data_IF_371336084173
#
_entry.id   IF_371336084173
#
_cell.length_a   1.000
_cell.length_b   1.000
_cell.length_c   1.000
_cell.angle_alpha   90.00
_cell.angle_beta   90.00
_cell.angle_gamma   90.00
#
_symmetry.space_group_name_H-M   'P 1'
#
loop_
_entity.id
_entity.type
_entity.pdbx_description
1 polymer ?
#
# COMPACT_ATOMS: atom_id res chain seq x y z
N UNK A 1 -70.60 38.40 -3.19
CA UNK A 1 -70.06 39.34 -3.96
C UNK A 1 -68.69 39.37 -3.57
N UNK A 2 -68.28 40.53 -4.33
CA UNK A 2 -67.09 40.72 -4.60
C UNK A 2 -65.71 39.82 -3.52
N UNK A 3 -64.74 39.60 -5.01
CA UNK A 3 -63.72 39.96 -5.78
C UNK A 3 -62.93 40.82 -4.71
N UNK A 4 -61.58 40.08 -4.55
CA UNK A 4 -60.85 41.56 -5.16
C UNK A 4 -59.12 40.99 -4.68
N UNK A 5 -58.18 40.62 -5.49
CA UNK A 5 -56.56 40.99 -5.35
C UNK A 5 -55.86 40.15 -4.55
N UNK A 6 -54.92 39.01 -4.74
CA UNK A 6 -53.93 39.59 -5.14
C UNK A 6 -52.43 40.32 -4.56
N UNK A 7 -51.61 39.68 -3.93
CA UNK A 7 -50.16 40.48 -3.81
C UNK A 7 -49.15 39.43 -3.65
N UNK A 8 -48.76 39.17 -4.54
CA UNK A 8 -47.42 38.04 -4.49
C UNK A 8 -46.51 38.92 -3.89
N UNK A 9 -46.05 38.18 -3.08
CA UNK A 9 -43.94 38.55 -2.66
C UNK A 9 -43.62 37.13 -2.74
N UNK A 10 -43.08 36.94 -3.67
CA UNK A 10 -42.25 35.99 -4.08
C UNK A 10 -41.14 35.97 -3.16
N UNK A 11 -40.92 35.58 -2.18
CA UNK A 11 -39.04 35.03 -1.38
C UNK A 11 -39.28 33.65 -2.06
N UNK A 12 -38.27 33.01 -3.09
CA UNK A 12 -37.85 31.71 -3.41
C UNK A 12 -36.51 31.62 -2.69
N UNK A 13 -36.21 31.50 -1.73
CA UNK A 13 -35.46 31.00 -1.03
C UNK A 13 -34.82 29.61 -1.45
N UNK A 14 -34.53 29.11 -2.71
CA UNK A 14 -33.65 28.13 -2.40
C UNK A 14 -32.60 27.71 -2.20
N UNK A 15 -32.69 27.19 -0.53
CA UNK A 15 -31.57 26.64 -0.41
C UNK A 15 -30.72 25.38 -1.32
N UNK A 16 -29.53 25.87 -1.98
CA UNK A 16 -28.67 24.80 -2.69
C UNK A 16 -28.06 24.41 -1.31
N UNK A 17 -28.71 23.74 -0.77
CA UNK A 17 -27.26 22.83 -0.32
C UNK A 17 -26.59 22.26 -1.13
N UNK A 18 -25.24 22.88 -1.07
CA UNK A 18 -24.30 22.71 -2.24
C UNK A 18 -23.58 21.08 -1.24
N UNK A 19 -23.56 20.16 -1.91
CA UNK A 19 -22.62 18.92 -1.61
C UNK A 19 -21.12 19.58 -1.27
N UNK A 20 -20.97 19.73 -0.05
CA UNK A 20 -19.36 19.70 0.34
C UNK A 20 -18.45 18.74 -0.15
N UNK A 21 -18.32 19.14 -1.70
CA UNK A 21 -17.21 18.23 -2.00
C UNK A 21 -15.84 18.89 -0.69
N UNK A 22 -15.80 18.40 0.06
CA UNK A 22 -14.14 17.79 0.51
C UNK A 22 -13.56 17.75 -0.01
N UNK A 23 -12.57 19.01 -0.52
CA UNK A 23 -11.93 18.54 -1.47
C UNK A 23 -10.53 17.38 -0.64
N UNK A 24 -10.60 16.68 -1.33
CA UNK A 24 -9.70 15.43 -1.10
C UNK A 24 -8.30 15.80 -1.09
N UNK A 25 -7.82 16.95 -0.70
CA UNK A 25 -6.07 18.03 -0.86
C UNK A 25 -5.37 17.28 0.25
N UNK A 26 -5.30 15.90 0.20
CA UNK A 26 -4.09 14.96 1.25
C UNK A 26 -3.76 13.86 0.58
N UNK A 27 -3.80 13.92 -1.33
CA UNK A 27 -2.86 12.49 -1.69
C UNK A 27 -1.03 12.79 -1.83
N UNK A 28 -0.92 14.12 -1.67
CA UNK A 28 0.50 14.46 -2.07
C UNK A 28 1.51 14.44 -0.86
N UNK A 29 1.19 14.98 0.32
CA UNK A 29 2.36 15.25 1.34
C UNK A 29 2.29 14.22 2.04
N UNK A 30 1.50 12.71 2.13
CA UNK A 30 1.29 11.81 2.53
C UNK A 30 2.67 10.40 1.16
N UNK A 31 2.37 11.14 0.29
CA UNK A 31 3.09 10.19 -0.65
C UNK A 31 4.46 10.39 -0.48
N UNK A 32 5.04 11.71 -0.93
CA UNK A 32 6.31 12.72 -0.47
C UNK A 32 7.21 11.92 1.22
N UNK A 33 6.50 11.97 1.57
CA UNK A 33 6.97 11.85 3.04
C UNK A 33 6.83 10.21 3.09
N UNK A 34 5.76 9.06 2.43
CA UNK A 34 6.33 8.07 2.36
C UNK A 34 7.44 7.56 1.60
N UNK A 35 8.15 8.62 0.79
CA UNK A 35 8.95 8.32 -0.36
C UNK A 35 10.35 8.98 0.21
N UNK A 36 10.69 9.70 1.30
CA UNK A 36 11.24 10.28 1.97
C UNK A 36 12.17 9.23 3.44
N UNK A 37 11.25 8.66 4.11
CA UNK A 37 11.16 7.32 4.93
C UNK A 37 11.55 6.04 4.09
N UNK A 38 11.26 5.93 2.71
CA UNK A 38 11.56 4.31 2.18
C UNK A 38 13.55 4.64 1.70
N UNK A 39 13.88 4.29 2.93
CA UNK A 39 15.08 3.23 2.31
C UNK A 39 14.94 2.56 0.87
N UNK A 40 16.04 2.65 0.03
CA UNK A 40 16.01 1.95 -1.27
C UNK A 40 15.22 1.05 -1.84
N UNK A 41 14.52 0.35 -0.78
CA UNK A 41 13.74 -0.41 -0.96
C UNK A 41 14.21 -2.20 -0.41
N UNK A 42 15.48 -1.82 0.04
CA UNK A 42 16.10 -3.33 0.02
C UNK A 42 16.25 -3.72 1.59
N UNK A 43 15.69 -3.12 2.50
CA UNK A 43 14.96 -3.44 3.67
C UNK A 43 13.98 -4.48 3.76
N UNK A 44 13.11 -4.15 2.79
CA UNK A 44 11.83 -5.03 2.40
C UNK A 44 11.52 -6.79 2.11
N UNK A 45 10.71 -7.23 2.81
CA UNK A 45 10.44 -8.58 2.19
C UNK A 45 9.18 -9.02 1.96
N UNK A 46 8.54 -9.35 0.93
CA UNK A 46 7.40 -9.66 0.50
C UNK A 46 6.92 -11.25 0.19
N UNK A 47 6.29 -11.69 0.80
CA UNK A 47 5.70 -13.24 0.72
C UNK A 47 4.54 -13.08 0.01
N UNK A 48 4.21 -14.13 -0.79
CA UNK A 48 2.77 -14.86 -0.68
C UNK A 48 2.45 -16.23 -0.81
N UNK A 49 1.08 -16.56 -0.33
CA UNK A 49 0.92 -18.23 -0.91
C UNK A 49 -0.22 -18.23 -2.18
N UNK A 50 0.43 -19.08 -2.69
CA UNK A 50 -0.17 -19.47 -4.11
C UNK A 50 -1.89 -20.82 -3.31
N UNK A 51 -2.66 -20.42 -4.54
CA UNK A 51 -3.49 -21.82 -4.22
C UNK A 51 -3.71 -23.06 -3.84
N UNK A 52 -1.99 -23.27 -4.00
CA UNK A 52 -2.19 -24.69 -4.00
C UNK A 52 -1.02 -24.90 -2.48
N UNK A 53 -1.29 -23.74 -1.35
CA UNK A 53 -0.28 -23.99 -0.02
C UNK A 53 1.12 -23.33 -0.33
N UNK A 54 1.50 -23.47 -1.32
CA UNK A 54 3.18 -22.81 -1.49
C UNK A 54 3.45 -21.68 -1.34
N UNK A 55 4.57 -21.50 -0.69
CA UNK A 55 4.64 -19.61 -0.16
C UNK A 55 5.99 -19.45 -1.40
N UNK A 56 6.28 -18.34 -1.86
CA UNK A 56 6.87 -17.59 -2.62
C UNK A 56 7.06 -16.23 -2.25
N UNK A 57 8.38 -16.09 -2.26
CA UNK A 57 9.05 -14.50 -2.06
C UNK A 57 9.99 -13.77 -2.80
N UNK A 58 9.70 -12.44 -2.54
CA UNK A 58 10.70 -11.37 -3.22
C UNK A 58 11.60 -10.85 -2.17
N UNK A 59 12.64 -10.96 -2.17
CA UNK A 59 13.39 -10.40 -0.72
C UNK A 59 15.12 -9.56 -1.79
N UNK A 60 15.66 -8.68 -0.63
CA UNK A 60 16.60 -8.25 -0.98
C UNK A 60 18.00 -9.26 -1.72
N UNK A 61 17.91 -10.43 -1.30
CA UNK A 61 19.09 -11.91 -1.65
C UNK A 61 18.36 -12.24 -2.94
N UNK A 62 17.47 -12.54 -2.88
CA UNK A 62 17.00 -13.31 -3.75
C UNK A 62 15.11 -12.76 -4.06
N UNK A 63 14.51 -13.70 -5.60
CA UNK A 63 13.67 -13.53 -5.64
C UNK A 63 13.04 -15.20 -6.14
N UNK A 64 12.60 -15.89 -5.43
CA UNK A 64 11.95 -17.03 -5.22
C UNK A 64 10.73 -17.78 -6.44
N UNK A 65 12.01 -19.12 -7.03
CA UNK A 65 11.78 -19.07 -8.99
C UNK A 65 10.35 -20.33 -8.66
N UNK A 66 10.48 -21.32 -7.66
CA UNK A 66 10.23 -22.47 -6.90
C UNK A 66 8.98 -22.08 -5.33
N UNK A 67 8.38 -22.32 -5.57
CA UNK A 67 7.19 -22.11 -4.02
C UNK A 67 8.16 -22.96 -2.81
N UNK A 68 8.14 -22.50 -1.50
CA UNK A 68 8.04 -23.35 -0.20
C UNK A 68 6.90 -23.81 0.65
N UNK A 69 7.61 -24.72 1.12
CA UNK A 69 6.51 -25.27 2.27
C UNK A 69 6.12 -24.60 3.24
N UNK A 70 6.73 -23.27 3.44
CA UNK A 70 6.12 -22.55 4.76
C UNK A 70 6.72 -21.21 4.46
N UNK A 71 6.22 -19.93 5.15
CA UNK A 71 6.45 -18.97 4.92
C UNK A 71 8.07 -18.27 5.22
N UNK A 72 8.15 -18.91 6.30
CA UNK A 72 9.80 -19.01 7.06
C UNK A 72 10.76 -19.62 6.42
N UNK A 73 10.33 -20.60 5.63
CA UNK A 73 11.88 -21.14 4.43
C UNK A 73 11.58 -20.03 3.24
N UNK A 74 11.04 -19.18 3.04
CA UNK A 74 10.63 -18.78 1.97
C UNK A 74 11.24 -17.08 2.46
N UNK A 75 10.66 -16.33 3.66
CA UNK A 75 11.92 -15.51 4.01
C UNK A 75 13.18 -15.59 4.32
N UNK A 76 13.42 -17.22 4.91
CA UNK A 76 15.03 -17.44 5.46
C UNK A 76 15.71 -17.21 4.01
N UNK A 77 14.51 -17.56 2.36
CA UNK A 77 16.11 -17.52 1.52
C UNK A 77 15.65 -16.22 0.83
N UNK A 78 14.81 -15.54 0.99
CA UNK A 78 15.08 -14.12 0.11
C UNK A 78 15.79 -12.94 1.11
N UNK A 79 15.61 -13.17 2.60
CA UNK A 79 15.71 -12.02 3.42
C UNK A 79 17.79 -11.58 3.13
N UNK A 80 18.34 -10.33 3.37
CA UNK A 80 19.52 -10.54 3.24
C UNK A 80 20.56 -11.02 3.88
N UNK A 81 21.80 -11.22 3.81
CA UNK A 81 22.49 -12.18 4.46
C UNK A 81 23.40 -11.12 5.84
N UNK A 82 22.78 -9.94 5.69
CA UNK A 82 23.43 -9.06 6.64
C UNK A 82 22.79 -9.08 8.14
N UNK A 83 21.02 -9.37 7.54
CA UNK A 83 19.70 -9.35 8.59
C UNK A 83 20.00 -10.31 9.26
N UNK A 84 19.60 -10.03 10.67
CA UNK A 84 19.67 -10.54 11.41
C UNK A 84 18.34 -10.83 12.55
N UNK A 85 17.18 -9.71 12.31
CA UNK A 85 16.37 -9.53 12.97
C UNK A 85 14.81 -9.06 11.48
N UNK A 86 14.00 -9.49 11.61
CA UNK A 86 12.94 -8.88 10.86
C UNK A 86 11.40 -8.61 11.71
N UNK A 87 10.90 -7.59 11.01
CA UNK A 87 9.56 -7.62 11.88
C UNK A 87 8.47 -7.54 10.73
N UNK A 88 6.97 -8.02 10.92
CA UNK A 88 6.29 -8.12 10.05
C UNK A 88 5.34 -6.98 10.19
N UNK A 89 5.67 -6.17 8.52
CA UNK A 89 4.40 -4.67 8.73
C UNK A 89 3.19 -4.82 8.11
N UNK A 90 2.47 -5.69 7.56
CA UNK A 90 1.04 -5.82 7.40
C UNK A 90 0.97 -6.62 6.24
N UNK A 91 -0.44 -6.53 5.75
CA UNK A 91 -0.74 -7.26 4.21
C UNK A 91 -1.10 -6.33 3.17
N UNK A 92 -0.68 -6.09 2.07
CA UNK A 92 -1.18 -5.54 0.90
C UNK A 92 -2.07 -6.61 -0.02
N UNK A 93 -3.05 -6.49 -0.24
CA UNK A 93 -3.84 -7.73 -0.75
C UNK A 93 -3.84 -9.39 0.12
N UNK A 94 -2.86 -9.88 -1.22
CA UNK A 94 -2.31 -11.30 -0.63
C UNK A 94 -0.74 -11.24 -0.26
N UNK A 95 -0.45 -10.24 -0.26
CA UNK A 95 1.21 -10.09 -0.37
C UNK A 95 1.28 -9.78 1.74
N UNK A 96 2.10 -10.14 2.18
CA UNK A 96 2.55 -9.86 3.61
C UNK A 96 4.05 -9.36 3.32
N UNK A 97 4.21 -8.18 3.98
CA UNK A 97 5.47 -7.62 4.10
C UNK A 97 5.80 -7.39 5.36
N UNK A 98 7.35 -7.27 4.85
CA UNK A 98 8.07 -7.76 6.29
C UNK A 98 9.55 -6.39 6.27
N UNK A 99 10.02 -6.09 7.11
CA UNK A 99 11.54 -5.39 7.31
C UNK A 99 12.24 -5.95 8.47
N UNK A 100 13.90 -5.78 7.14
CA UNK A 100 14.60 -6.31 8.11
C UNK A 100 15.57 -5.20 8.89
N UNK A 101 16.28 -5.65 9.91
CA UNK A 101 17.04 -4.58 10.32
C UNK A 101 18.36 -4.39 9.69
N UNK A 102 18.65 -4.82 8.37
CA UNK A 102 19.68 -4.80 7.38
C UNK A 102 19.98 -5.48 6.55
N UNK A 103 21.20 -4.37 5.38
CA UNK A 103 21.53 -5.25 4.41
C UNK A 103 22.68 -4.80 3.69
N UNK A 104 22.92 -5.89 2.80
CA UNK A 104 24.38 -5.59 2.41
C UNK A 104 24.42 -4.49 0.83
N UNK A 105 25.07 -3.46 0.06
CA UNK A 105 25.41 -2.78 -0.92
C UNK A 105 24.87 -3.56 -1.73
N UNK A 106 25.29 -4.98 -2.39
CA UNK A 106 24.86 -5.64 -3.26
C UNK A 106 23.49 -6.27 -3.25
N UNK A 107 22.15 -5.62 -2.07
CA UNK A 107 21.22 -6.22 -2.07
C UNK A 107 20.51 -6.01 -3.25
N UNK A 108 19.12 -6.10 -3.40
CA UNK A 108 18.70 -5.82 -4.39
C UNK A 108 17.51 -5.34 -4.18
N UNK A 109 16.63 -3.80 -5.06
CA UNK A 109 15.29 -3.24 -4.27
C UNK A 109 14.33 -4.43 -4.88
N UNK A 110 13.73 -4.71 -3.63
CA UNK A 110 12.31 -5.76 -3.14
C UNK A 110 11.59 -4.99 -3.86
N UNK A 111 11.32 -4.20 -3.43
CA UNK A 111 9.74 -3.48 -3.83
C UNK A 111 9.74 -3.03 -5.40
N UNK A 112 10.92 -2.73 -6.14
CA UNK A 112 10.72 -2.57 -7.41
C UNK A 112 10.75 -3.65 -8.01
N UNK A 113 11.27 -5.18 -7.83
CA UNK A 113 10.88 -5.92 -8.31
C UNK A 113 9.56 -6.85 -8.21
N UNK A 114 8.62 -6.40 -6.71
CA UNK A 114 7.60 -7.09 -6.49
C UNK A 114 6.49 -5.88 -7.13
N UNK A 115 6.67 -4.89 -7.29
CA UNK A 115 5.95 -4.03 -8.23
C UNK A 115 5.52 -4.93 -9.81
N UNK A 116 6.93 -5.35 -10.49
CA UNK A 116 6.51 -6.19 -11.57
C UNK A 116 5.54 -7.24 -11.36
N UNK A 117 5.43 -8.02 -10.38
CA UNK A 117 4.21 -8.72 -10.17
C UNK A 117 3.37 -8.56 -9.89
N UNK A 118 3.14 -6.85 -9.67
CA UNK A 118 1.35 -7.04 -9.18
C UNK A 118 0.87 -6.32 -7.93
N UNK A 119 2.79 -6.41 -6.95
CA UNK A 119 2.38 -5.57 -5.83
C UNK A 119 2.76 -4.62 -5.72
N UNK A 120 1.36 -3.44 -4.92
CA UNK A 120 1.29 -2.19 -4.64
C UNK A 120 0.91 -2.33 -3.23
N UNK A 121 2.25 -1.17 -3.07
CA UNK A 121 2.82 -0.82 -1.81
C UNK A 121 1.71 -0.41 -1.13
N UNK A 122 1.01 -0.38 0.22
CA UNK A 122 0.06 0.52 1.19
C UNK A 122 0.34 0.06 2.40
N UNK A 123 1.25 1.09 3.30
CA UNK A 123 0.77 0.57 4.53
C UNK A 123 1.34 2.32 5.19
#
# INVERSE_FOLDING_TARGET
>A
MKKLIIASILTLFTLLSLPSFNTIDQPLKDAETMLSAYDDGKYYMVTWQNDKGYWFGIGPMQNLWAGEESEEKAIKLIKSSAATKWSYLGNCGKYRVYKCDKFNSWDENTIKKAQKKGFSMCF
#
